data_IF_369609366682
#
_entry.id   IF_369609366682
#
_cell.length_a   1.000
_cell.length_b   1.000
_cell.length_c   1.000
_cell.angle_alpha   90.00
_cell.angle_beta   90.00
_cell.angle_gamma   90.00
#
_symmetry.space_group_name_H-M   'P 1'
#
loop_
_entity.id
_entity.type
_entity.pdbx_description
1 polymer ?
#
# COMPACT_ATOMS: atom_id res chain seq x y z
N UNK A 1 18.18 10.36 6.10
CA UNK A 1 17.49 10.01 6.62
C UNK A 1 16.42 8.58 5.33
N UNK A 2 16.30 7.66 5.20
CA UNK A 2 15.73 6.90 4.90
C UNK A 2 14.04 6.98 4.98
N UNK A 3 13.06 6.44 3.93
CA UNK A 3 11.99 6.87 4.00
C UNK A 3 11.37 4.97 4.29
N UNK A 4 10.43 5.14 4.86
CA UNK A 4 10.18 3.51 5.28
C UNK A 4 8.22 3.55 5.41
N UNK A 5 8.40 2.26 5.02
CA UNK A 5 6.54 1.53 5.49
C UNK A 5 6.42 1.05 6.97
N UNK A 6 5.93 1.43 7.72
CA UNK A 6 5.88 1.31 9.22
C UNK A 6 4.34 -0.22 9.25
N UNK A 7 3.54 0.17 8.12
CA UNK A 7 2.96 -0.91 8.54
C UNK A 7 1.53 -1.11 7.05
N UNK A 8 1.01 -1.90 6.33
CA UNK A 8 0.36 -2.04 5.28
C UNK A 8 -0.87 -2.54 6.06
N UNK A 9 -2.06 -1.72 5.28
CA UNK A 9 -3.40 -2.22 5.41
C UNK A 9 -4.16 -2.91 4.23
N UNK A 10 -4.97 -3.42 4.49
CA UNK A 10 -5.77 -4.34 3.65
C UNK A 10 -7.27 -3.83 3.53
N UNK A 11 -7.54 -2.81 2.59
CA UNK A 11 -8.72 -2.66 2.21
C UNK A 11 -9.53 -3.58 1.20
N UNK A 12 -9.46 -4.20 0.81
CA UNK A 12 -9.72 -5.28 -0.57
C UNK A 12 -10.55 -6.76 0.36
N UNK A 13 -10.96 -7.18 -1.02
CA UNK A 13 -11.85 -8.42 -0.51
C UNK A 13 -11.02 -9.33 -0.70
N UNK A 14 -9.93 -9.43 -1.22
CA UNK A 14 -8.58 -10.11 -1.51
C UNK A 14 -7.64 -10.58 -0.75
N UNK A 15 -6.96 -11.22 -0.57
CA UNK A 15 -5.57 -11.39 0.21
C UNK A 15 -4.17 -10.27 -0.01
N UNK A 16 -4.16 -9.67 0.61
CA UNK A 16 -3.00 -8.71 0.35
C UNK A 16 -1.75 -9.33 0.82
N UNK A 17 -0.77 -9.03 -0.22
CA UNK A 17 0.76 -9.91 0.17
C UNK A 17 1.90 -8.50 -0.47
N UNK A 18 2.66 -8.70 0.90
CA UNK A 18 3.48 -7.17 0.62
C UNK A 18 5.03 -8.11 0.37
N UNK A 19 6.17 -7.47 -0.20
CA UNK A 19 7.06 -8.24 0.10
C UNK A 19 8.42 -6.95 -0.12
N UNK A 20 9.21 -6.62 0.67
CA UNK A 20 10.42 -5.87 0.01
C UNK A 20 11.48 -6.56 -0.35
N UNK A 21 11.76 -6.51 -1.45
CA UNK A 21 13.41 -6.72 -1.77
C UNK A 21 14.30 -6.90 -0.90
N UNK A 22 14.72 -5.28 -0.70
CA UNK A 22 15.98 -5.09 0.22
C UNK A 22 16.06 -5.40 1.40
N UNK A 23 15.18 -5.85 2.04
CA UNK A 23 14.80 -6.22 3.47
C UNK A 23 14.83 -7.44 3.84
N UNK A 24 14.35 -8.52 2.61
CA UNK A 24 13.45 -9.42 2.86
C UNK A 24 12.61 -9.36 3.69
N UNK A 25 11.86 -8.31 4.00
CA UNK A 25 10.59 -8.53 5.15
C UNK A 25 9.27 -9.01 3.86
N UNK A 26 8.70 -9.63 4.41
CA UNK A 26 7.74 -10.07 3.58
C UNK A 26 5.76 -10.82 4.64
N UNK A 27 4.97 -10.33 4.23
CA UNK A 27 3.10 -10.07 5.19
C UNK A 27 2.66 -10.95 3.84
N UNK A 28 1.42 -11.52 4.66
CA UNK A 28 -0.08 -11.81 4.51
C UNK A 28 -1.03 -11.15 4.88
N UNK A 29 -1.59 -10.15 4.24
CA UNK A 29 -2.80 -9.58 5.30
C UNK A 29 -4.33 -10.17 4.58
N UNK A 30 -5.21 -10.65 5.13
CA UNK A 30 -6.36 -11.50 5.51
C UNK A 30 -6.96 -10.35 4.47
N UNK A 31 -7.98 -11.03 3.81
CA UNK A 31 -9.19 -9.91 3.23
C UNK A 31 -10.14 -9.19 4.43
N UNK A 32 -10.74 -7.71 3.69
CA UNK A 32 -11.64 -7.41 4.87
C UNK A 32 -13.10 -8.10 4.89
N UNK A 33 -13.24 -8.62 5.62
CA UNK A 33 -14.53 -9.27 5.77
C UNK A 33 -15.43 -8.19 5.78
N UNK A 34 -17.03 -8.56 5.53
CA UNK A 34 -17.93 -7.99 6.49
C UNK A 34 -18.27 -7.69 7.97
N UNK A 35 -17.09 -8.44 8.82
CA UNK A 35 -17.51 -8.30 10.11
C UNK A 35 -16.39 -6.81 10.16
N UNK A 36 -15.78 -6.72 9.42
CA UNK A 36 -14.38 -5.45 10.10
C UNK A 36 -14.97 -4.28 9.17
N UNK A 37 -15.97 -4.71 8.00
CA UNK A 37 -16.65 -3.29 7.93
C UNK A 37 -17.69 -3.14 8.54
N UNK A 38 -18.71 -3.61 9.45
CA UNK A 38 -19.51 -3.38 10.22
C UNK A 38 -19.02 -2.50 12.03
N UNK A 39 -17.57 -2.94 11.76
CA UNK A 39 -16.93 -2.51 12.92
C UNK A 39 -16.08 -1.47 12.40
N UNK A 40 -15.58 -1.19 11.40
CA UNK A 40 -15.63 -0.07 10.63
C UNK A 40 -13.96 -0.28 11.17
N UNK A 41 -13.36 -1.57 10.60
CA UNK A 41 -11.80 -1.96 10.91
C UNK A 41 -11.46 -2.24 9.79
N UNK A 42 -10.45 -2.06 9.50
CA UNK A 42 -9.47 -2.37 8.76
C UNK A 42 -8.43 -3.32 8.82
N UNK A 43 -8.21 -4.79 8.20
CA UNK A 43 -6.85 -5.93 8.23
C UNK A 43 -5.60 -4.88 8.17
N UNK A 44 -4.32 -5.02 8.82
CA UNK A 44 -3.35 -4.25 9.06
C UNK A 44 -2.34 -5.49 9.59
N UNK A 45 -1.16 -5.43 9.01
CA UNK A 45 -0.14 -6.16 9.53
C UNK A 45 0.57 -5.80 10.89
N UNK A 46 1.34 -6.21 11.48
CA UNK A 46 2.33 -5.34 12.54
C UNK A 46 2.82 -4.35 12.26
N UNK A 47 3.31 -3.50 13.17
CA UNK A 47 4.38 -2.49 12.91
C UNK A 47 5.53 -2.79 12.25
N UNK A 48 6.39 -2.83 11.90
CA UNK A 48 7.57 -2.74 11.56
C UNK A 48 7.96 -1.49 10.43
N UNK A 49 9.11 -0.89 11.18
CA UNK A 49 9.86 -0.12 9.99
C UNK A 49 10.70 -0.52 9.33
N UNK A 50 10.18 -0.58 7.74
CA UNK A 50 10.29 -1.64 6.80
C UNK A 50 10.79 -0.37 5.87
N UNK A 51 12.03 -0.35 5.48
CA UNK A 51 12.97 0.98 4.35
C UNK A 51 12.26 0.81 3.16
N UNK A 52 12.23 1.80 2.10
CA UNK A 52 11.37 2.24 0.85
C UNK A 52 12.77 2.17 0.28
N UNK A 53 13.17 1.11 -0.62
CA UNK A 53 14.37 1.35 -1.93
C UNK A 53 14.19 2.36 -2.75
N UNK A 54 15.38 3.25 -2.71
CA UNK A 54 15.62 3.79 -4.00
C UNK A 54 15.70 3.24 -5.21
N UNK A 55 15.26 4.47 -6.26
CA UNK A 55 14.64 3.43 -7.71
C UNK A 55 15.95 3.34 -8.42
N UNK A 56 17.59 3.72 -7.83
CA UNK A 56 18.35 3.55 -7.90
C UNK A 56 19.30 2.08 -7.72
N UNK A 57 18.31 2.07 -6.84
CA UNK A 57 19.40 0.26 -6.48
C UNK A 57 18.26 -0.92 -6.98
N UNK A 58 18.51 -2.06 -7.41
CA UNK A 58 18.15 -3.08 -8.10
C UNK A 58 16.88 -3.77 -7.41
N UNK A 59 15.99 -3.12 -5.86
CA UNK A 59 15.20 -3.43 -5.05
C UNK A 59 14.18 -2.74 -4.86
N UNK A 60 13.05 -3.22 -4.89
CA UNK A 60 11.56 -2.65 -5.29
C UNK A 60 10.80 -3.65 -4.08
N UNK A 61 9.68 -2.93 -3.56
CA UNK A 61 9.05 -3.72 -2.60
C UNK A 61 7.94 -3.98 -3.86
N UNK A 62 7.19 -5.07 -3.81
CA UNK A 62 6.34 -6.05 -4.11
C UNK A 62 5.06 -6.05 -3.83
N UNK A 63 3.91 -5.12 -4.28
CA UNK A 63 2.56 -5.82 -3.72
C UNK A 63 1.16 -6.37 -4.71
N UNK A 64 0.81 -7.34 -4.13
CA UNK A 64 -0.06 -7.90 -4.87
C UNK A 64 -1.47 -8.31 -4.14
N UNK A 65 -2.74 -8.61 -5.01
CA UNK A 65 -3.71 -9.19 -4.30
C UNK A 65 -4.07 -10.73 -5.15
N UNK A 66 -4.29 -11.67 -3.94
CA UNK A 66 -4.11 -13.06 -4.34
C UNK A 66 -2.91 -13.55 -5.34
N UNK A 67 -3.53 -14.00 -6.33
CA UNK A 67 -1.97 -14.05 -7.93
C UNK A 67 -2.20 -13.34 -8.54
N UNK A 68 -3.01 -12.22 -8.54
CA UNK A 68 -2.67 -11.26 -9.07
C UNK A 68 -1.68 -10.37 -9.94
N UNK A 69 -1.33 -9.66 -10.59
CA UNK A 69 -0.36 -9.19 -11.31
C UNK A 69 0.43 -7.64 -9.96
N UNK A 70 1.74 -8.05 -10.02
CA UNK A 70 2.59 -6.66 -8.97
C UNK A 70 2.68 -5.82 -9.42
N UNK A 71 2.21 -5.03 -8.38
CA UNK A 71 2.86 -3.70 -8.45
C UNK A 71 4.34 -3.01 -7.40
N UNK A 72 5.39 -2.79 -8.01
CA UNK A 72 6.48 -2.59 -7.41
C UNK A 72 6.40 -0.71 -6.67
N UNK A 73 7.18 -0.83 -5.54
CA UNK A 73 7.49 0.72 -5.07
C UNK A 73 8.65 0.80 -4.87
N UNK A 74 8.84 2.03 -4.98
CA UNK A 74 10.25 2.92 -4.90
C UNK A 74 10.31 4.19 -4.74
N UNK A 75 11.34 4.86 -3.82
CA UNK A 75 11.62 6.10 -3.25
C UNK A 75 12.24 6.92 -4.65
N UNK A 76 11.86 7.38 -5.46
CA UNK A 76 12.39 8.67 -6.55
C UNK A 76 12.06 10.05 -6.65
N UNK A 77 13.00 11.04 -6.24
CA UNK A 77 12.88 12.16 -6.28
C UNK A 77 12.15 12.95 -4.94
N UNK A 78 12.06 11.76 -3.86
CA UNK A 78 11.46 12.62 -2.48
C UNK A 78 10.07 12.26 -3.24
N UNK A 79 9.56 11.04 -3.69
CA UNK A 79 8.13 10.53 -3.92
C UNK A 79 8.21 8.94 -4.15
N UNK A 80 7.04 8.18 -3.69
CA UNK A 80 6.82 7.18 -3.97
C UNK A 80 6.31 7.21 -5.10
N UNK A 81 7.46 6.07 -6.07
CA UNK A 81 7.34 5.69 -7.62
C UNK A 81 6.58 4.38 -7.65
N UNK A 82 6.00 3.70 -8.05
CA UNK A 82 4.96 2.80 -8.50
C UNK A 82 4.61 1.97 -9.62
N UNK A 83 5.04 1.24 -9.98
CA UNK A 83 5.04 0.56 -11.47
C UNK A 83 4.16 -0.87 -11.74
N UNK A 84 3.36 -0.64 -12.13
CA UNK A 84 2.27 -1.36 -12.36
C UNK A 84 1.79 -1.70 -13.60
N UNK A 85 0.69 -2.77 -14.18
CA UNK A 85 -0.01 -3.27 -15.16
C UNK A 85 -0.83 -1.85 -15.07
N UNK A 86 -0.86 -1.67 -16.44
CA UNK A 86 -1.90 -1.06 -16.77
C UNK A 86 -3.21 -1.52 -17.94
N UNK A 87 -4.37 -2.08 -17.62
CA UNK A 87 -5.45 -2.29 -17.87
C UNK A 87 -5.38 -4.50 -18.35
N UNK A 88 -6.02 -4.98 -19.00
CA UNK A 88 -5.72 -5.96 -19.46
C UNK A 88 -4.72 -6.32 -20.59
N UNK A 89 -3.41 -5.94 -20.41
CA UNK A 89 -2.60 -5.81 -21.46
C UNK A 89 -1.19 -6.13 -20.27
N UNK A 90 0.16 -6.55 -21.44
CA UNK A 90 1.07 -6.76 -20.57
C UNK A 90 2.07 -5.16 -20.27
N UNK A 91 1.27 -4.61 -20.53
CA UNK A 91 1.89 -2.99 -20.69
C UNK A 91 1.81 -2.59 -19.46
N UNK A 92 3.38 -2.14 -18.45
CA UNK A 92 3.12 -1.16 -17.22
C UNK A 92 3.44 0.08 -17.42
N UNK A 93 2.90 1.05 -15.88
CA UNK A 93 2.49 2.53 -16.04
C UNK A 93 3.48 2.95 -14.90
N UNK A 94 4.36 3.68 -15.14
CA UNK A 94 5.02 4.22 -13.92
C UNK A 94 4.15 5.75 -13.64
N UNK A 95 3.68 5.48 -12.60
CA UNK A 95 3.27 6.90 -11.20
C UNK A 95 4.15 7.38 -10.28
N UNK A 96 4.20 8.82 -10.29
CA UNK A 96 5.24 9.37 -8.90
C UNK A 96 3.96 10.04 -7.90
N UNK A 97 3.83 9.56 -6.79
CA UNK A 97 3.16 10.34 -5.60
C UNK A 97 3.91 11.02 -4.18
N UNK A 98 3.27 11.73 -4.19
CA UNK A 98 3.36 12.88 -2.47
C UNK A 98 4.82 13.36 -2.72
N UNK A 99 5.41 13.57 -1.68
CA UNK A 99 5.96 14.49 -1.14
C UNK A 99 6.79 13.33 0.18
N UNK A 100 7.81 12.90 -0.27
CA UNK A 100 8.82 12.27 0.95
C UNK A 100 9.35 12.97 1.51
N UNK A 101 9.11 12.80 3.09
CA UNK A 101 10.20 14.16 4.33
C UNK A 101 11.20 12.61 4.68
N UNK A 102 12.79 13.54 4.78
CA UNK A 102 13.44 12.42 5.16
C UNK A 102 13.74 12.18 6.58
N UNK A 103 13.48 10.73 6.43
CA UNK A 103 13.13 9.98 7.53
C UNK A 103 11.40 9.79 7.83
N UNK A 104 10.64 10.26 6.80
CA UNK A 104 9.22 9.84 7.47
C UNK A 104 8.87 8.31 7.39
N UNK A 105 8.19 8.51 7.93
CA UNK A 105 7.53 7.11 8.13
C UNK A 105 5.58 7.09 7.54
N UNK A 106 5.40 6.11 6.72
CA UNK A 106 4.12 5.63 5.87
C UNK A 106 3.23 4.50 6.65
N UNK A 107 2.08 4.81 6.29
CA UNK A 107 0.95 3.56 6.57
C UNK A 107 0.85 3.51 4.79
N UNK A 108 1.05 1.95 4.19
CA UNK A 108 0.42 1.67 2.76
C UNK A 108 -1.00 1.00 3.42
N UNK A 109 -1.64 1.91 2.71
CA UNK A 109 -3.12 1.13 2.46
C UNK A 109 -3.46 0.75 1.14
N UNK A 110 -4.14 -0.15 0.56
CA UNK A 110 -4.60 -1.33 -0.39
C UNK A 110 -5.96 -1.13 -0.28
N UNK A 111 -6.88 -0.63 -1.35
CA UNK A 111 -7.79 -0.28 -1.45
C UNK A 111 -8.63 -0.87 -2.64
N UNK A 112 -9.55 -1.35 -2.81
CA UNK A 112 -10.23 -2.19 -4.57
C UNK A 112 -11.41 -0.90 -4.88
N UNK A 113 -10.87 -0.56 -6.07
CA UNK A 113 -11.41 0.35 -6.40
C UNK A 113 -12.07 -0.40 -7.81
N UNK A 114 -13.56 -0.59 -7.73
CA UNK A 114 -14.25 -1.19 -8.80
C UNK A 114 -15.10 0.58 -9.54
N UNK A 115 -15.05 0.16 -10.98
CA UNK A 115 -15.15 1.68 -11.73
C UNK A 115 -16.36 1.26 -12.36
N UNK A 116 -17.31 0.29 -12.10
CA UNK A 116 -17.87 -0.65 -13.15
C UNK A 116 -17.76 -1.53 -14.62
N UNK A 117 -16.41 -1.09 -14.78
CA UNK A 117 -15.76 -1.45 -16.11
C UNK A 117 -14.64 -2.52 -16.06
N UNK A 118 -13.78 -2.10 -14.67
CA UNK A 118 -12.58 -2.78 -14.47
C UNK A 118 -12.62 -2.64 -12.67
N UNK A 119 -11.81 -3.76 -12.10
CA UNK A 119 -11.77 -3.63 -10.70
C UNK A 119 -9.84 -3.14 -10.84
N UNK A 120 -9.99 -2.21 -10.20
CA UNK A 120 -8.40 -1.28 -9.92
C UNK A 120 -8.32 -1.48 -8.15
N UNK A 121 -6.71 -1.32 -8.28
CA UNK A 121 -6.27 -1.53 -6.79
C UNK A 121 -5.75 -0.10 -6.86
N UNK A 122 -6.13 0.57 -5.77
CA UNK A 122 -6.14 1.42 -5.33
C UNK A 122 -4.69 1.55 -4.23
N UNK A 123 -3.66 2.61 -4.62
CA UNK A 123 -2.49 2.31 -3.03
C UNK A 123 -2.32 3.83 -2.97
N UNK A 124 -2.33 4.27 -1.38
CA UNK A 124 -2.92 5.25 -0.97
C UNK A 124 -1.30 5.28 0.23
N UNK A 125 -0.69 5.68 0.59
CA UNK A 125 0.37 6.32 1.56
C UNK A 125 -0.01 7.55 2.47
N UNK A 126 -0.04 7.05 3.66
CA UNK A 126 -0.65 7.78 5.11
C UNK A 126 0.71 8.24 6.09
N UNK A 127 0.61 9.58 6.04
CA UNK A 127 1.99 9.82 6.96
C UNK A 127 1.71 9.19 8.37
N UNK A 128 2.48 8.61 8.75
CA UNK A 128 2.38 7.72 10.05
C UNK A 128 2.99 8.91 11.02
N UNK A 129 2.01 9.11 12.13
CA UNK A 129 1.97 9.80 13.55
C UNK A 129 1.74 8.95 14.27
N UNK A 130 2.57 9.03 15.57
CA UNK A 130 2.56 8.33 17.06
C UNK A 130 1.28 8.30 17.63
N UNK A 131 0.54 9.02 17.55
CA UNK A 131 -0.44 9.18 17.38
C UNK A 131 -1.87 8.46 17.38
N UNK A 132 -1.26 7.61 16.50
CA UNK A 132 -2.23 6.17 15.77
C UNK A 132 -2.09 5.12 16.49
N UNK A 133 -1.03 4.74 17.16
CA UNK A 133 -0.71 3.76 18.32
C UNK A 133 -1.48 2.10 18.14
N UNK A 134 -1.63 1.84 16.82
CA UNK A 134 -2.01 1.47 16.43
C UNK A 134 -1.91 -0.65 16.77
N UNK A 135 -3.08 -1.13 17.19
CA UNK A 135 -2.84 -2.86 17.38
C UNK A 135 -2.40 -3.56 16.53
N UNK A 136 -1.59 -4.36 16.74
CA UNK A 136 -1.46 -5.49 15.36
C UNK A 136 -2.74 -5.88 15.14
N UNK A 137 -3.01 -6.25 13.95
CA UNK A 137 -4.01 -7.06 13.25
C UNK A 137 -5.15 -6.26 12.48
N UNK A 138 -5.55 -5.06 13.28
CA UNK A 138 -6.45 -4.27 12.87
C UNK A 138 -6.63 -2.13 13.02
N UNK A 139 -7.16 -1.55 12.11
CA UNK A 139 -7.01 -0.53 11.82
C UNK A 139 -8.13 0.18 11.74
N UNK A 140 -8.92 1.24 13.02
CA UNK A 140 -10.08 1.90 13.20
C UNK A 140 -10.59 2.88 11.95
N UNK A 141 -10.97 2.74 10.92
CA UNK A 141 -11.32 3.56 9.71
C UNK A 141 -11.22 4.98 10.13
N UNK A 142 -11.87 5.25 11.21
CA UNK A 142 -11.61 6.91 11.93
C UNK A 142 -10.78 7.68 12.24
N UNK A 143 -9.42 6.65 12.70
CA UNK A 143 -8.17 7.15 13.02
C UNK A 143 -7.50 7.72 11.73
N UNK A 144 -8.23 6.75 10.23
CA UNK A 144 -7.29 7.06 9.23
C UNK A 144 -7.62 8.42 8.08
N UNK A 145 -9.04 8.24 8.27
CA UNK A 145 -10.19 9.68 7.85
C UNK A 145 -9.55 11.15 8.79
N UNK A 146 -8.59 11.19 10.17
CA UNK A 146 -7.82 12.51 10.08
C UNK A 146 -6.87 12.29 10.12
N UNK A 147 -6.03 10.87 9.68
CA UNK A 147 -4.98 11.40 8.52
C UNK A 147 -5.11 12.03 7.18
N UNK A 148 -4.10 13.12 7.52
CA UNK A 148 -4.03 13.87 5.64
C UNK A 148 -3.85 12.86 4.74
N UNK A 149 -4.20 11.97 4.11
CA UNK A 149 -3.90 11.66 2.55
C UNK A 149 -3.23 12.13 2.31
N UNK A 150 -1.98 11.76 2.05
CA UNK A 150 -0.92 11.68 0.69
C UNK A 150 -1.75 10.95 -0.06
N UNK A 151 -2.80 11.24 -0.64
CA UNK A 151 -3.53 10.38 -1.60
C UNK A 151 -3.03 10.29 -3.40
N UNK A 152 -2.13 9.26 -2.79
CA UNK A 152 -2.15 8.63 -4.43
C UNK A 152 -3.74 7.33 -4.25
N UNK A 153 -4.00 7.93 -6.00
CA UNK A 153 -5.17 7.18 -6.36
C UNK A 153 -4.36 6.25 -7.70
N UNK A 154 -3.75 5.44 -7.35
CA UNK A 154 -3.59 4.43 -8.73
C UNK A 154 -4.78 3.92 -9.22
N UNK A 155 -5.42 3.94 -10.33
CA UNK A 155 -6.40 2.91 -10.68
C UNK A 155 -5.19 1.82 -11.52
N UNK A 156 -5.46 0.68 -10.80
CA UNK A 156 -4.63 -0.40 -11.95
C UNK A 156 -5.30 -1.84 -11.85
N UNK A 157 -5.64 -2.22 -12.93
CA UNK A 157 -6.46 -3.06 -13.30
C UNK A 157 -6.30 -4.25 -12.39
N UNK A 158 -6.89 -5.11 -11.27
CA UNK A 158 -7.18 -6.09 -10.72
C UNK A 158 -7.64 -6.89 -11.95
N UNK A 159 -7.16 -7.99 -12.04
CA UNK A 159 -7.37 -9.17 -13.07
C UNK A 159 -8.36 -10.24 -12.07
N UNK A 160 -9.64 -10.53 -12.83
CA UNK A 160 -10.43 -11.64 -12.65
C UNK A 160 -10.05 -12.55 -12.68
#
# INVERSE_FOLDING_TARGET
>A
MTVSIVQVMNNTSRTLHYRNLKTGHQIDIKPKTQQFENDGWIPSSNFYDDEVPSRSSIWHINVWLDNGPTVEITDENWKFRIVGPVAYTNERAEDWYGTLTSGGQYILRVDEIDDGRSKNCGLSFLKYEDKYRVTAGYIASQLVQHAAPITAMVLMAIFL
#
